data_IF_550171300941
#
_entry.id   IF_550171300941
#
_cell.length_a   1.000
_cell.length_b   1.000
_cell.length_c   1.000
_cell.angle_alpha   90.00
_cell.angle_beta   90.00
_cell.angle_gamma   90.00
#
_symmetry.space_group_name_H-M   'P 1'
#
loop_
_entity.id
_entity.type
_entity.pdbx_description
1 polymer ?
#
# COMPACT_ATOMS: atom_id res chain seq x y z
N UNK A 1 -55.33 -10.14 -5.94
CA UNK A 1 -55.08 -11.32 -7.03
C UNK A 1 -53.80 -10.89 -7.85
N UNK A 2 -53.09 -11.57 -7.86
CA UNK A 2 -51.79 -11.57 -7.94
C UNK A 2 -51.49 -12.58 -9.29
N UNK A 3 -51.50 -11.93 -10.50
CA UNK A 3 -50.98 -12.62 -11.58
C UNK A 3 -49.95 -13.51 -11.47
N UNK A 4 -49.99 -14.57 -12.55
CA UNK A 4 -48.98 -15.55 -12.46
C UNK A 4 -48.05 -15.27 -13.26
N UNK A 5 -46.76 -15.04 -12.80
CA UNK A 5 -46.26 -14.35 -13.82
C UNK A 5 -44.97 -15.76 -14.26
N UNK A 6 -45.11 -15.38 -15.66
CA UNK A 6 -44.96 -16.59 -16.76
C UNK A 6 -43.67 -16.48 -16.36
N UNK A 7 -42.80 -18.13 -16.85
CA UNK A 7 -41.53 -18.32 -16.41
C UNK A 7 -40.50 -17.90 -17.88
N UNK A 8 -41.09 -17.30 -18.57
CA UNK A 8 -39.97 -16.38 -19.88
C UNK A 8 -40.40 -15.03 -19.24
N UNK A 9 -40.77 -14.42 -18.51
CA UNK A 9 -40.43 -13.38 -17.92
C UNK A 9 -39.85 -13.37 -17.03
N UNK A 10 -39.52 -14.36 -15.72
CA UNK A 10 -38.67 -14.29 -15.05
C UNK A 10 -37.40 -14.41 -15.50
N UNK A 11 -37.07 -15.40 -16.66
CA UNK A 11 -35.86 -15.35 -17.53
C UNK A 11 -35.24 -13.98 -17.74
N UNK A 12 -36.11 -13.46 -18.28
CA UNK A 12 -35.72 -12.27 -19.07
C UNK A 12 -35.60 -11.58 -18.00
N UNK A 13 -35.96 -11.27 -17.08
CA UNK A 13 -35.81 -10.29 -15.60
C UNK A 13 -34.39 -10.75 -15.09
N UNK A 14 -33.99 -12.11 -15.07
CA UNK A 14 -32.93 -12.43 -14.32
C UNK A 14 -31.76 -12.07 -15.26
N UNK A 15 -31.90 -12.48 -16.78
CA UNK A 15 -30.74 -11.94 -17.62
C UNK A 15 -30.98 -10.14 -17.76
N UNK A 16 -31.82 -9.63 -17.64
CA UNK A 16 -31.66 -8.09 -17.70
C UNK A 16 -30.93 -7.92 -16.37
N UNK A 17 -31.36 -7.74 -15.08
CA UNK A 17 -30.60 -8.14 -14.00
C UNK A 17 -28.75 -8.58 -14.17
N UNK A 18 -28.90 -9.53 -14.31
CA UNK A 18 -27.15 -10.05 -14.46
C UNK A 18 -26.36 -9.20 -15.66
N UNK A 19 -27.26 -8.87 -16.96
CA UNK A 19 -26.46 -7.39 -17.22
C UNK A 19 -26.34 -6.12 -16.65
N UNK A 20 -27.08 -5.77 -16.51
CA UNK A 20 -26.75 -4.59 -15.54
C UNK A 20 -26.06 -4.52 -14.67
N UNK A 21 -26.08 -5.76 -13.62
CA UNK A 21 -25.21 -5.96 -12.59
C UNK A 21 -23.68 -5.99 -13.22
N UNK A 22 -23.49 -6.58 -14.45
CA UNK A 22 -22.05 -7.34 -15.37
C UNK A 22 -21.42 -5.30 -15.21
N UNK A 23 -22.75 -4.87 -16.09
CA UNK A 23 -22.38 -3.52 -16.67
C UNK A 23 -21.88 -2.77 -15.46
N UNK A 24 -22.24 -2.64 -14.48
CA UNK A 24 -22.26 -1.72 -13.02
C UNK A 24 -20.42 -2.12 -12.49
N UNK A 25 -20.31 -3.49 -12.79
CA UNK A 25 -18.89 -4.01 -11.76
C UNK A 25 -18.39 -3.74 -13.22
N UNK A 26 -18.39 -3.63 -14.59
CA UNK A 26 -16.87 -3.14 -15.30
C UNK A 26 -17.11 -1.81 -15.32
N UNK A 27 -18.07 -0.78 -14.86
CA UNK A 27 -18.05 0.60 -14.80
C UNK A 27 -17.44 0.90 -13.26
N UNK A 28 -17.88 0.24 -12.08
CA UNK A 28 -17.07 0.07 -11.36
C UNK A 28 -15.36 -0.22 -10.92
N UNK A 29 -15.06 -1.06 -11.99
CA UNK A 29 -13.75 -1.24 -12.42
C UNK A 29 -12.85 -0.54 -12.96
N UNK A 30 -13.87 0.02 -14.21
CA UNK A 30 -12.91 1.69 -15.31
C UNK A 30 -12.50 2.31 -14.38
N UNK A 31 -13.28 2.49 -12.83
CA UNK A 31 -13.40 3.73 -12.01
C UNK A 31 -12.15 3.16 -10.99
N UNK A 32 -11.78 2.16 -10.96
CA UNK A 32 -10.89 1.56 -9.42
C UNK A 32 -11.26 1.71 -8.56
N UNK A 33 -12.82 1.46 -8.37
CA UNK A 33 -13.78 1.72 -7.26
C UNK A 33 -14.09 0.23 -6.81
N UNK A 34 -13.72 -0.80 -7.43
CA UNK A 34 -13.60 -2.54 -7.02
C UNK A 34 -12.44 -2.43 -7.39
N UNK A 35 -11.75 -3.30 -5.91
CA UNK A 35 -10.19 -4.16 -6.00
C UNK A 35 -10.41 -5.66 -6.72
N UNK A 36 -9.93 -5.74 -7.65
CA UNK A 36 -10.03 -6.98 -8.44
C UNK A 36 -9.19 -7.66 -7.65
N UNK A 37 -10.03 -8.58 -7.28
CA UNK A 37 -9.11 -9.67 -6.32
C UNK A 37 -7.92 -9.17 -5.08
N UNK A 38 -7.64 -10.26 -4.75
CA UNK A 38 -6.47 -10.19 -3.89
C UNK A 38 -5.28 -10.05 -4.36
N UNK A 39 -4.61 -9.17 -4.20
CA UNK A 39 -3.50 -8.95 -5.07
C UNK A 39 -2.40 -9.80 -5.07
N UNK A 40 -1.72 -10.54 -5.86
CA UNK A 40 -0.70 -11.77 -6.42
C UNK A 40 0.38 -10.97 -5.35
N UNK A 41 1.46 -12.04 -4.76
CA UNK A 41 2.40 -11.57 -4.14
C UNK A 41 3.31 -10.93 -5.60
N UNK A 42 3.76 -10.90 -6.08
CA UNK A 42 3.91 -10.45 -7.54
C UNK A 42 3.83 -8.75 -7.47
N UNK A 43 2.31 -8.70 -7.66
CA UNK A 43 1.87 -7.20 -7.77
C UNK A 43 1.97 -6.32 -6.77
N UNK A 44 2.26 -7.07 -5.34
CA UNK A 44 2.50 -6.76 -4.01
C UNK A 44 4.08 -6.26 -4.08
N UNK A 45 4.88 -7.45 -4.27
CA UNK A 45 6.17 -6.72 -4.50
C UNK A 45 6.88 -5.46 -5.29
N UNK A 46 5.56 -5.55 -6.62
CA UNK A 46 5.88 -4.54 -7.58
C UNK A 46 5.27 -3.23 -6.46
N UNK A 47 4.38 -3.30 -5.70
CA UNK A 47 3.69 -2.30 -4.97
C UNK A 47 4.92 -1.78 -3.69
N UNK A 48 5.11 -2.34 -3.25
CA UNK A 48 6.42 -2.24 -2.15
C UNK A 48 7.46 -1.36 -2.99
N UNK A 49 8.05 -2.03 -3.92
CA UNK A 49 8.93 -1.62 -4.67
C UNK A 49 8.94 0.24 -5.21
N UNK A 50 7.81 0.50 -5.68
CA UNK A 50 7.42 1.52 -5.91
C UNK A 50 7.52 2.69 -5.15
N UNK A 51 6.30 2.02 -3.99
CA UNK A 51 6.31 2.72 -2.68
C UNK A 51 7.85 2.64 -1.84
N UNK A 52 8.48 2.57 -2.24
CA UNK A 52 9.91 2.70 -1.31
C UNK A 52 10.39 3.68 -0.79
N UNK A 53 10.72 4.72 -2.05
CA UNK A 53 11.36 6.06 -1.78
C UNK A 53 9.93 6.58 -1.19
N UNK A 54 8.72 6.70 -1.11
CA UNK A 54 7.82 7.04 -0.38
C UNK A 54 7.70 6.86 1.06
N UNK A 55 8.53 5.62 1.40
CA UNK A 55 8.16 5.00 2.62
C UNK A 55 9.52 5.39 3.75
N UNK A 56 10.62 5.69 2.94
CA UNK A 56 11.63 7.01 2.83
C UNK A 56 11.78 8.33 3.57
N UNK A 57 10.43 8.78 2.74
CA UNK A 57 9.73 9.96 2.95
C UNK A 57 9.12 10.65 4.00
N UNK A 58 8.27 9.23 4.21
CA UNK A 58 7.43 9.50 5.11
C UNK A 58 8.42 9.05 7.12
N UNK A 59 8.90 8.44 7.01
CA UNK A 59 9.96 8.23 8.30
C UNK A 59 10.96 9.75 8.32
N UNK A 60 11.38 10.62 7.56
CA UNK A 60 11.50 11.61 7.58
C UNK A 60 11.42 12.74 8.20
N UNK A 61 9.59 12.73 7.39
CA UNK A 61 8.84 13.62 7.76
C UNK A 61 8.10 13.49 9.54
N UNK A 62 8.13 12.12 9.93
CA UNK A 62 7.92 12.14 10.99
C UNK A 62 8.98 12.43 11.86
N UNK A 63 10.33 12.15 11.31
CA UNK A 63 11.24 12.41 12.30
C UNK A 63 10.96 14.28 12.20
N UNK A 64 11.11 15.01 11.73
CA UNK A 64 10.76 16.42 11.77
C UNK A 64 9.41 16.59 12.10
N UNK A 65 8.49 16.45 12.48
CA UNK A 65 7.48 15.86 13.35
C UNK A 65 7.35 15.76 14.90
N UNK A 66 8.49 14.74 15.38
CA UNK A 66 8.92 14.68 16.53
C UNK A 66 9.60 15.96 16.95
N UNK A 67 10.59 16.61 15.96
CA UNK A 67 11.23 17.28 16.45
C UNK A 67 10.67 19.29 16.39
N UNK A 68 9.70 19.03 15.72
CA UNK A 68 8.49 20.28 16.05
C UNK A 68 8.12 20.27 17.29
N UNK A 69 7.41 19.04 17.44
CA UNK A 69 6.46 18.82 18.63
C UNK A 69 7.66 19.18 19.68
N UNK A 70 8.91 18.95 19.88
CA UNK A 70 9.51 18.65 20.79
C UNK A 70 10.26 20.42 20.70
N UNK A 71 10.20 21.28 20.03
CA UNK A 71 10.69 22.67 20.06
C UNK A 71 9.21 23.51 20.38
N UNK A 72 8.43 23.38 19.60
CA UNK A 72 7.42 24.45 20.13
C UNK A 72 6.18 23.73 20.63
N UNK A 73 6.03 22.50 21.52
CA UNK A 73 4.73 21.79 22.05
C UNK A 73 3.60 21.51 20.78
N UNK A 74 2.49 20.99 21.38
CA UNK A 74 0.89 21.23 21.05
C UNK A 74 0.97 22.30 20.67
N UNK A 75 0.43 22.46 19.35
CA UNK A 75 -0.22 23.38 18.89
C UNK A 75 -1.55 23.94 19.40
N UNK A 76 -1.98 24.93 19.96
CA UNK A 76 -3.19 24.94 20.92
C UNK A 76 -3.77 25.59 19.14
N UNK A 77 -4.89 24.29 19.19
CA UNK A 77 -6.03 24.45 17.82
C UNK A 77 -6.91 25.30 18.77
N UNK A 78 -7.65 26.82 18.96
CA UNK A 78 -8.52 27.51 19.22
C UNK A 78 -9.51 26.65 19.31
N UNK A 79 -9.58 25.85 20.33
CA UNK A 79 -11.02 25.88 20.55
C UNK A 79 -12.20 26.42 21.04
N UNK A 80 -13.38 26.13 20.01
CA UNK A 80 -14.02 26.69 19.92
C UNK A 80 -14.92 26.83 21.15
N UNK A 81 -15.63 27.74 22.23
CA UNK A 81 -16.15 27.41 23.70
C UNK A 81 -17.63 27.36 22.69
N UNK A 82 -17.87 26.12 22.10
CA UNK A 82 -19.14 25.41 22.23
C UNK A 82 -19.28 23.75 22.64
N UNK A 83 -18.78 23.80 23.66
CA UNK A 83 -19.72 22.37 24.28
C UNK A 83 -19.72 22.66 26.00
N UNK A 84 -20.64 23.06 26.20
CA UNK A 84 -21.62 22.53 27.38
C UNK A 84 -22.57 21.95 27.36
N UNK A 85 -21.92 20.48 27.70
CA UNK A 85 -22.72 19.62 28.09
C UNK A 85 -22.00 18.81 28.86
N UNK A 86 -22.87 19.38 30.20
CA UNK A 86 -22.64 18.07 31.50
C UNK A 86 -23.22 16.49 31.52
N UNK A 87 -21.92 16.25 31.50
CA UNK A 87 -22.00 14.60 31.88
C UNK A 87 -20.98 14.46 33.02
N UNK A 88 -21.28 14.39 34.40
CA UNK A 88 -20.44 14.26 35.22
C UNK A 88 -19.43 12.51 35.28
N UNK A 89 -18.70 12.68 34.34
CA UNK A 89 -17.95 11.86 34.12
C UNK A 89 -16.59 12.54 35.00
N UNK A 90 -16.07 11.38 35.93
CA UNK A 90 -14.49 12.08 35.90
C UNK A 90 -13.70 11.51 34.93
N UNK A 91 -13.55 12.42 33.75
CA UNK A 91 -12.39 12.40 33.07
C UNK A 91 -11.61 13.26 33.72
N UNK A 92 -10.16 12.57 33.95
CA UNK A 92 -8.78 12.90 34.19
C UNK A 92 -8.12 13.78 33.26
N UNK A 93 -8.57 15.40 33.16
CA UNK A 93 -7.68 15.98 31.82
C UNK A 93 -6.39 16.17 32.70
N UNK A 94 -5.79 15.19 31.44
CA UNK A 94 -4.47 15.04 31.07
C UNK A 94 -3.79 16.25 30.91
N UNK A 95 -2.57 16.36 31.80
CA UNK A 95 -1.77 17.52 31.08
C UNK A 95 -1.10 17.76 29.86
N UNK A 96 -0.97 19.18 29.40
CA UNK A 96 -0.61 19.05 28.05
C UNK A 96 0.85 18.45 28.14
N UNK A 97 1.50 18.16 29.09
CA UNK A 97 2.42 17.66 28.73
C UNK A 97 2.67 16.25 27.99
N UNK A 98 1.68 15.42 28.92
CA UNK A 98 1.38 14.04 28.71
C UNK A 98 0.45 13.92 27.67
N UNK A 99 -0.21 14.58 26.96
CA UNK A 99 -0.92 14.34 25.90
C UNK A 99 0.64 15.01 24.89
N UNK A 100 1.52 16.01 25.27
CA UNK A 100 2.34 15.61 24.01
C UNK A 100 3.53 14.85 24.01
N UNK A 101 3.75 14.13 24.97
CA UNK A 101 4.88 13.02 25.30
C UNK A 101 3.58 11.36 24.44
N UNK A 102 2.77 11.19 24.73
CA UNK A 102 1.58 10.55 24.18
C UNK A 102 1.78 10.49 22.64
N UNK A 103 1.43 11.63 22.16
CA UNK A 103 1.30 11.92 20.71
C UNK A 103 2.98 11.45 20.51
N UNK A 104 3.91 11.97 20.97
CA UNK A 104 5.61 11.81 20.49
C UNK A 104 5.70 9.85 20.20
N UNK A 105 5.03 9.08 21.64
CA UNK A 105 5.14 7.89 21.77
C UNK A 105 4.69 7.58 20.36
N UNK A 106 3.35 7.57 20.52
CA UNK A 106 2.51 7.43 19.10
C UNK A 106 2.90 7.47 17.31
N UNK A 107 3.95 8.48 17.49
CA UNK A 107 4.51 8.59 16.09
C UNK A 107 5.91 8.05 16.19
N UNK A 108 6.26 8.05 16.98
CA UNK A 108 7.79 7.26 16.97
C UNK A 108 7.04 5.60 17.19
N UNK A 109 6.23 4.78 18.14
CA UNK A 109 6.11 3.50 17.55
C UNK A 109 5.54 3.06 15.97
N UNK A 110 4.54 4.50 15.50
CA UNK A 110 4.38 4.33 13.82
C UNK A 110 5.32 4.56 13.17
N UNK A 111 6.59 4.98 13.12
CA UNK A 111 7.74 5.43 12.27
C UNK A 111 8.59 4.18 12.89
N UNK A 112 8.89 3.17 13.55
CA UNK A 112 9.69 2.26 13.67
C UNK A 112 9.04 1.08 13.27
N UNK A 113 7.71 1.26 12.67
CA UNK A 113 7.25 -0.03 11.96
C UNK A 113 7.13 0.47 10.53
N UNK A 114 7.20 1.45 10.22
CA UNK A 114 7.91 1.78 8.38
C UNK A 114 8.87 1.97 8.77
N UNK A 115 9.92 1.65 9.31
CA UNK A 115 11.23 1.52 9.43
C UNK A 115 12.12 -0.10 9.06
N UNK A 116 10.96 -0.98 9.96
CA UNK A 116 11.02 -2.21 10.10
C UNK A 116 10.91 -3.01 8.93
N UNK A 117 9.44 -2.44 8.03
CA UNK A 117 9.24 -2.68 6.86
C UNK A 117 10.03 -2.23 6.23
N UNK A 118 10.28 -0.81 5.69
CA UNK A 118 12.13 -0.61 4.84
C UNK A 118 13.74 -1.26 4.86
N UNK A 119 13.08 -1.82 6.08
CA UNK A 119 14.40 -2.93 6.29
C UNK A 119 14.16 -4.03 6.02
N UNK A 120 13.26 -4.36 5.61
CA UNK A 120 12.84 -6.00 5.25
C UNK A 120 12.97 -5.93 3.59
N UNK A 121 12.63 -4.98 2.94
CA UNK A 121 12.33 -4.49 1.63
C UNK A 121 14.17 -4.52 1.35
N UNK A 122 14.60 -3.68 1.91
CA UNK A 122 16.70 -3.51 1.70
C UNK A 122 16.90 -4.78 2.53
N UNK A 123 17.08 -5.85 3.41
CA UNK A 123 17.61 -6.87 3.74
C UNK A 123 17.40 -7.95 2.18
N UNK A 124 15.81 -7.93 1.71
CA UNK A 124 15.50 -8.70 0.56
C UNK A 124 16.63 -8.59 -0.89
N UNK A 125 16.35 -7.15 -1.13
CA UNK A 125 17.20 -6.55 -1.94
C UNK A 125 18.72 -6.74 -2.05
N UNK A 126 19.04 -6.76 -0.96
CA UNK A 126 20.90 -6.48 -0.27
C UNK A 126 20.97 -8.62 -0.62
N UNK A 127 19.98 -9.00 -1.13
CA UNK A 127 20.45 -10.68 -1.52
C UNK A 127 20.16 -10.74 -2.78
N UNK A 128 20.47 -10.24 -4.02
CA UNK A 128 20.26 -9.90 -4.98
C UNK A 128 21.47 -9.21 -5.34
N UNK A 129 22.53 -8.82 -4.77
CA UNK A 129 23.62 -8.00 -4.50
C UNK A 129 25.01 -8.73 -5.94
N UNK A 130 24.86 -9.77 -6.06
CA UNK A 130 25.63 -10.60 -6.84
C UNK A 130 24.92 -10.93 -8.12
N UNK A 131 23.73 -10.27 -8.79
CA UNK A 131 23.49 -10.42 -9.61
C UNK A 131 23.57 -9.63 -10.80
N UNK A 132 23.86 -10.08 -12.04
CA UNK A 132 24.28 -8.81 -12.85
C UNK A 132 23.90 -8.04 -13.39
N UNK A 133 22.06 -7.73 -12.85
CA UNK A 133 21.04 -6.70 -13.14
C UNK A 133 21.09 -6.39 -11.85
N UNK A 134 21.05 -6.67 -10.63
CA UNK A 134 21.28 -6.20 -9.57
C UNK A 134 20.72 -4.18 -9.87
N UNK A 135 21.02 -3.58 -10.22
CA UNK A 135 21.02 -2.24 -10.42
C UNK A 135 19.52 -1.83 -11.00
N UNK A 136 19.09 -2.96 -12.17
CA UNK A 136 17.67 -2.71 -12.73
C UNK A 136 16.40 -2.48 -11.31
N UNK A 137 16.94 -3.21 -10.61
CA UNK A 137 15.44 -2.60 -9.38
C UNK A 137 15.52 -1.00 -9.03
N UNK A 138 17.02 -0.46 -8.45
CA UNK A 138 16.91 0.88 -8.61
C UNK A 138 16.45 1.74 -9.41
N UNK A 139 17.18 1.37 -10.78
CA UNK A 139 17.02 1.95 -11.56
C UNK A 139 15.37 2.14 -12.02
N UNK A 140 14.77 0.82 -12.06
CA UNK A 140 13.09 1.06 -12.60
C UNK A 140 12.48 1.28 -11.26
N UNK A 141 12.62 1.41 -10.18
CA UNK A 141 11.23 1.68 -9.10
C UNK A 141 12.18 2.37 -7.91
N UNK A 142 13.17 3.18 -8.30
CA UNK A 142 13.52 4.22 -7.13
C UNK A 142 14.12 5.59 -8.00
N UNK A 143 14.33 5.32 -9.04
CA UNK A 143 15.25 6.60 -9.84
C UNK A 143 13.74 6.74 -10.97
N UNK A 144 12.99 5.88 -11.09
CA UNK A 144 12.06 6.00 -12.12
C UNK A 144 12.11 6.14 -13.95
N UNK A 145 13.30 4.88 -14.23
CA UNK A 145 13.86 5.34 -15.13
C UNK A 145 12.72 4.77 -16.28
N UNK A 146 13.06 4.65 -17.90
CA UNK A 146 12.21 3.70 -18.41
C UNK A 146 12.50 2.77 -19.05
N UNK A 147 11.80 1.62 -19.70
CA UNK A 147 12.56 0.31 -20.06
C UNK A 147 13.48 0.73 -20.97
N UNK A 148 13.56 1.55 -21.79
CA UNK A 148 14.23 1.78 -22.88
C UNK A 148 15.67 2.45 -22.06
N UNK A 149 15.69 3.13 -21.29
CA UNK A 149 17.00 3.90 -20.42
C UNK A 149 17.58 3.15 -19.71
N UNK A 150 17.05 1.93 -18.91
CA UNK A 150 17.58 0.43 -18.30
C UNK A 150 18.22 -0.54 -20.01
N UNK A 151 18.02 -0.53 -20.93
CA UNK A 151 17.84 -1.30 -21.68
C UNK A 151 19.14 -0.41 -22.03
N UNK A 152 19.26 0.31 -22.62
CA UNK A 152 20.85 1.59 -22.78
C UNK A 152 21.94 1.36 -21.81
N UNK A 153 21.48 1.55 -20.86
CA UNK A 153 22.54 1.50 -19.34
C UNK A 153 23.17 -0.15 -19.35
N UNK A 154 22.30 -1.28 -19.66
CA UNK A 154 22.20 -2.59 -19.85
C UNK A 154 23.03 -2.90 -21.13
N UNK A 155 23.02 -1.99 -22.00
CA UNK A 155 23.62 -2.66 -23.55
C UNK A 155 22.91 -3.57 -23.82
N UNK A 156 21.72 -3.83 -23.67
CA UNK A 156 20.57 -4.94 -24.35
C UNK A 156 19.47 -4.41 -24.59
N UNK A 157 18.73 -5.34 -25.41
CA UNK A 157 17.38 -5.50 -26.04
C UNK A 157 16.08 -5.14 -24.13
N UNK A 158 15.35 -4.52 -24.68
CA UNK A 158 14.12 -4.03 -24.00
C UNK A 158 13.50 -5.44 -23.18
N UNK A 159 13.30 -6.50 -24.23
CA UNK A 159 12.91 -7.62 -24.08
C UNK A 159 13.70 -8.43 -22.74
N UNK A 160 14.94 -8.31 -22.58
CA UNK A 160 16.23 -8.97 -22.28
C UNK A 160 15.42 -8.12 -20.35
N UNK A 161 15.77 -6.81 -20.56
CA UNK A 161 15.59 -5.83 -19.54
C UNK A 161 14.17 -6.33 -18.98
N UNK A 162 13.15 -6.76 -19.62
CA UNK A 162 11.56 -7.34 -18.82
C UNK A 162 12.03 -8.79 -18.39
N UNK A 163 12.31 -9.29 -19.30
CA UNK A 163 12.68 -10.81 -18.48
C UNK A 163 13.50 -10.99 -17.12
N UNK A 164 14.33 -10.15 -17.31
CA UNK A 164 15.05 -10.00 -16.14
C UNK A 164 14.30 -9.37 -14.63
N UNK A 165 13.50 -8.00 -15.35
CA UNK A 165 12.67 -7.29 -14.14
C UNK A 165 12.14 -8.82 -13.46
N UNK A 166 11.60 -9.39 -14.17
CA UNK A 166 10.12 -10.35 -13.65
C UNK A 166 10.93 -11.27 -13.33
N UNK A 167 12.25 -11.63 -13.02
CA UNK A 167 13.04 -12.62 -12.34
C UNK A 167 13.30 -12.34 -11.33
N UNK A 168 14.01 -11.03 -11.31
CA UNK A 168 14.54 -10.50 -9.88
C UNK A 168 13.03 -10.09 -9.19
N UNK A 169 11.92 -9.41 -9.49
CA UNK A 169 10.74 -9.79 -8.74
C UNK A 169 10.55 -10.98 -8.18
N UNK A 170 10.14 -11.82 -8.84
CA UNK A 170 9.88 -13.36 -8.70
C UNK A 170 10.94 -13.57 -7.41
N UNK A 171 12.44 -13.38 -7.47
CA UNK A 171 13.29 -13.90 -6.62
C UNK A 171 12.71 -13.05 -5.10
N UNK A 172 12.72 -11.84 -5.04
CA UNK A 172 12.05 -11.12 -3.87
C UNK A 172 10.84 -11.38 -3.52
N UNK A 173 9.18 -11.76 -4.06
CA UNK A 173 8.61 -11.82 -3.75
C UNK A 173 8.30 -13.13 -2.99
N UNK A 174 9.49 -14.81 -3.27
CA UNK A 174 9.89 -15.20 -2.40
C UNK A 174 10.10 -15.05 -0.67
N UNK A 175 11.19 -14.28 -1.13
CA UNK A 175 11.88 -13.79 0.48
C UNK A 175 10.58 -12.59 0.88
N UNK A 176 10.26 -11.77 0.49
CA UNK A 176 8.80 -10.77 1.10
C UNK A 176 7.85 -11.65 1.59
N UNK A 177 7.12 -12.77 0.57
CA UNK A 177 5.89 -13.20 0.83
C UNK A 177 6.04 -14.93 0.64
N UNK A 178 6.74 -15.19 1.62
CA UNK A 178 6.68 -16.62 1.48
C UNK A 178 6.08 -17.43 1.62
N UNK A 179 5.21 -17.43 2.88
CA UNK A 179 4.14 -18.08 3.50
C UNK A 179 2.73 -18.32 2.13
N UNK A 180 2.54 -16.60 1.69
CA UNK A 180 1.47 -16.61 0.75
C UNK A 180 2.01 -17.22 -0.66
N UNK A 181 3.17 -17.16 -0.73
CA UNK A 181 3.17 -18.32 -2.44
C UNK A 181 3.21 -19.65 -1.60
N UNK A 182 3.89 -20.26 -0.97
CA UNK A 182 3.52 -21.56 -0.76
C UNK A 182 2.21 -21.76 -0.60
N UNK A 183 1.30 -20.84 -0.13
CA UNK A 183 -0.12 -21.26 -0.24
C UNK A 183 -0.53 -21.11 -1.66
N UNK A 184 -0.07 -19.98 -2.47
CA UNK A 184 -0.75 -20.33 -3.99
C UNK A 184 0.05 -21.48 -4.71
N UNK A 185 1.08 -22.09 -4.21
CA UNK A 185 1.58 -23.20 -5.35
C UNK A 185 0.89 -24.37 -4.78
N UNK A 186 0.59 -24.43 -3.61
CA UNK A 186 -0.71 -25.67 -2.77
C UNK A 186 -1.95 -25.32 -3.02
N UNK A 187 -2.66 -24.67 -3.38
CA UNK A 187 -3.83 -24.56 -3.20
C UNK A 187 -4.05 -24.72 -5.02
N UNK A 188 -4.56 -25.80 -4.80
CA UNK A 188 -5.43 -26.39 -6.11
C UNK A 188 -6.60 -26.83 -5.64
#
# INVERSE_FOLDING_TARGET
>A
MALPMNGEMLTLIDSTVKKSVNEAICELKRQNLVVQGKPSPFQKTETLLFNYNSFKSVIKEKENQIEELRKFGLCKKSTSITSFSGDSGLIEMKSDAEKLEEKIEMIEFTMATTRNFVAIIDDAIATLQDDPYYDLIRLRYFESCTTEEIAEYFCCDVSTVRRNKNRLINMLKIRLFSDEVIQQIFSV
#
